data_IF_818703465996
#
_entry.id   IF_818703465996
#
_cell.length_a   1.000
_cell.length_b   1.000
_cell.length_c   1.000
_cell.angle_alpha   90.00
_cell.angle_beta   90.00
_cell.angle_gamma   90.00
#
_symmetry.space_group_name_H-M   'P 1'
#
loop_
_entity.id
_entity.type
_entity.pdbx_description
1 polymer ?
#
# COMPACT_ATOMS: atom_id res chain seq x y z
N UNK A 1 -5.90 5.38 -5.77
CA UNK A 1 -5.84 5.85 -4.32
C UNK A 1 -4.02 5.41 -3.83
N UNK A 2 -3.71 6.85 -3.64
CA UNK A 2 -2.55 6.84 -2.92
C UNK A 2 -2.27 6.14 -1.62
N UNK A 3 -1.88 5.36 -1.42
CA UNK A 3 -1.68 5.06 0.36
C UNK A 3 -0.20 5.36 -0.01
N UNK A 4 -0.04 6.71 1.38
CA UNK A 4 1.13 7.44 2.09
C UNK A 4 1.93 5.97 2.61
N UNK A 5 3.11 5.40 2.43
CA UNK A 5 4.04 4.71 3.28
C UNK A 5 4.54 5.73 4.73
N UNK A 6 4.61 4.71 5.38
CA UNK A 6 5.16 4.88 7.02
C UNK A 6 5.80 3.79 7.39
N UNK A 7 7.15 3.75 8.17
CA UNK A 7 7.69 3.06 9.21
C UNK A 7 6.88 1.97 9.30
N UNK A 8 7.13 0.48 10.16
CA UNK A 8 6.75 -0.19 10.54
C UNK A 8 5.04 -1.00 9.47
N UNK A 9 4.63 -0.27 8.73
CA UNK A 9 3.93 -1.02 7.81
C UNK A 9 4.15 -2.17 7.26
N UNK A 10 3.33 -3.12 6.76
CA UNK A 10 3.69 -4.33 6.56
C UNK A 10 3.27 -4.15 4.73
N UNK A 11 4.00 -4.79 3.89
CA UNK A 11 3.82 -4.94 2.44
C UNK A 11 4.30 -6.49 1.60
N UNK A 12 3.52 -6.41 0.69
CA UNK A 12 4.39 -7.83 -0.07
C UNK A 12 5.36 -7.29 -0.92
N UNK A 13 6.86 -8.03 -1.15
CA UNK A 13 7.64 -7.57 -1.71
C UNK A 13 7.64 -9.12 -2.61
N UNK A 14 8.53 -8.48 -4.02
CA UNK A 14 8.00 -9.25 -5.57
C UNK A 14 9.53 -9.17 -5.64
N UNK A 15 10.76 -10.34 -5.66
CA UNK A 15 12.06 -10.42 -6.08
C UNK A 15 11.99 -10.45 -7.73
N UNK A 16 13.17 -9.83 -8.03
CA UNK A 16 13.38 -9.73 -9.54
C UNK A 16 13.60 -11.07 -10.64
N UNK A 17 12.88 -11.46 -11.24
CA UNK A 17 13.14 -12.65 -12.11
C UNK A 17 12.87 -14.24 -11.37
N UNK A 18 12.78 -13.77 -10.39
CA UNK A 18 11.91 -14.98 -9.09
C UNK A 18 10.53 -15.86 -9.70
N UNK A 19 10.74 -16.76 -10.08
CA UNK A 19 8.96 -17.40 -10.58
C UNK A 19 8.65 -17.99 -9.13
N UNK A 20 8.58 -16.43 -8.45
CA UNK A 20 7.72 -16.68 -6.77
C UNK A 20 6.10 -17.11 -7.12
N UNK A 21 5.72 -17.96 -6.26
CA UNK A 21 4.42 -18.33 -6.31
C UNK A 21 3.53 -17.45 -5.42
N UNK A 22 4.67 -16.72 -4.64
CA UNK A 22 3.75 -15.81 -3.96
C UNK A 22 4.75 -15.05 -3.31
N UNK A 23 4.40 -13.46 -2.91
CA UNK A 23 4.99 -12.16 -2.23
C UNK A 23 5.69 -12.67 -1.05
N UNK A 24 6.82 -12.23 -0.86
CA UNK A 24 7.84 -11.89 0.60
C UNK A 24 6.87 -11.29 1.55
N UNK A 25 6.59 -11.68 2.94
CA UNK A 25 6.73 -10.46 3.37
C UNK A 25 7.11 -9.57 3.91
N UNK A 26 7.04 -8.30 3.71
CA UNK A 26 8.28 -7.19 4.34
C UNK A 26 7.50 -6.23 5.08
N UNK A 27 8.44 -5.43 5.77
CA UNK A 27 7.80 -4.41 6.72
C UNK A 27 8.83 -2.95 6.29
N UNK A 28 7.96 -1.81 6.49
CA UNK A 28 8.95 -0.67 5.66
C UNK A 28 9.86 -0.28 6.83
N UNK A 29 11.41 -0.29 6.29
CA UNK A 29 11.62 0.24 7.46
C UNK A 29 12.41 1.73 7.33
N UNK A 30 12.29 2.35 6.51
CA UNK A 30 12.43 3.78 5.84
C UNK A 30 11.51 3.73 5.05
N UNK A 31 11.19 5.00 4.80
CA UNK A 31 10.63 5.95 3.57
C UNK A 31 11.40 7.26 3.17
N UNK A 32 11.64 7.01 1.24
CA UNK A 32 12.41 7.91 0.86
C UNK A 32 11.18 9.15 0.05
N UNK A 33 10.43 8.82 -0.53
CA UNK A 33 9.26 9.12 -0.86
C UNK A 33 8.06 8.31 -0.93
N UNK A 34 6.75 8.51 -1.47
CA UNK A 34 5.73 8.42 -1.34
C UNK A 34 5.54 6.40 -2.42
N UNK A 35 6.25 6.62 -2.96
CA UNK A 35 6.64 5.61 -3.82
C UNK A 35 7.89 4.63 -3.66
N UNK A 36 8.52 5.33 -2.65
CA UNK A 36 10.53 4.58 -2.75
C UNK A 36 10.25 4.22 -0.85
N UNK A 37 10.51 3.08 -0.85
CA UNK A 37 11.28 2.63 0.64
C UNK A 37 12.40 1.85 0.94
N UNK A 38 12.96 1.55 2.10
CA UNK A 38 13.73 0.42 2.15
C UNK A 38 12.79 -0.54 2.88
N UNK A 39 12.99 -1.84 3.07
CA UNK A 39 12.19 -3.08 3.64
C UNK A 39 13.27 -4.03 4.15
N UNK A 40 12.53 -4.60 5.60
CA UNK A 40 12.94 -5.44 5.87
C UNK A 40 12.03 -6.52 5.28
N UNK A 41 12.78 -7.84 4.91
CA UNK A 41 12.05 -8.84 4.22
C UNK A 41 12.24 -10.11 4.98
N UNK A 42 11.38 -10.71 4.83
CA UNK A 42 11.13 -12.10 4.84
C UNK A 42 11.15 -13.41 3.91
N UNK A 43 11.70 -14.15 3.47
CA UNK A 43 11.69 -14.91 2.27
C UNK A 43 10.94 -16.40 2.78
N UNK A 44 10.59 -16.94 2.07
CA UNK A 44 9.69 -18.42 1.83
C UNK A 44 10.20 -19.06 3.07
N UNK A 45 11.78 -19.10 3.46
CA UNK A 45 12.67 -20.18 4.59
C UNK A 45 11.99 -19.23 5.51
N UNK A 46 11.66 -17.92 5.90
CA UNK A 46 12.02 -17.53 7.28
C UNK A 46 13.03 -16.71 7.45
N UNK A 47 13.93 -16.67 6.27
CA UNK A 47 15.44 -15.74 6.38
C UNK A 47 15.16 -14.20 6.13
N UNK A 48 15.30 -13.25 6.68
CA UNK A 48 15.31 -11.98 6.87
C UNK A 48 16.43 -11.67 6.49
N UNK A 49 15.89 -10.98 5.56
CA UNK A 49 17.34 -10.12 4.55
C UNK A 49 16.95 -8.49 4.25
N UNK A 50 17.53 -7.31 4.54
CA UNK A 50 17.74 -5.84 3.94
C UNK A 50 17.17 -5.71 2.27
N UNK A 51 16.17 -4.78 1.90
CA UNK A 51 15.74 -4.33 0.67
C UNK A 51 15.47 -3.26 0.94
N UNK A 52 16.80 -2.37 -0.09
CA UNK A 52 16.78 -1.23 -0.16
C UNK A 52 16.40 -0.23 -1.51
N UNK A 53 15.45 1.15 -1.53
CA UNK A 53 15.36 1.60 -3.03
C UNK A 53 14.50 0.67 -3.42
N UNK A 54 13.71 0.27 -3.26
CA UNK A 54 12.52 -0.85 -3.16
C UNK A 54 11.42 0.11 -3.54
N UNK A 55 10.86 0.22 -5.25
CA UNK A 55 9.55 1.00 -5.60
C UNK A 55 8.36 0.42 -5.20
N UNK A 56 7.26 1.34 -4.56
CA UNK A 56 6.09 0.84 -4.25
C UNK A 56 5.76 1.19 -4.88
N UNK A 57 4.71 -0.01 -5.86
CA UNK A 57 4.05 0.14 -6.71
C UNK A 57 2.55 -0.05 -5.95
N UNK A 58 1.75 1.85 -6.71
CA UNK A 58 0.19 1.24 -6.02
C UNK A 58 -0.60 1.00 -6.27
N UNK A 59 -1.99 1.35 -6.25
CA UNK A 59 -3.45 0.65 -7.28
C UNK A 59 -2.95 1.09 -8.17
N UNK A 60 -3.39 0.53 -9.80
CA UNK A 60 -3.44 0.34 -11.05
C UNK A 60 -1.89 1.20 -11.84
N UNK A 61 -0.66 1.11 -11.04
CA UNK A 61 0.58 1.32 -11.87
C UNK A 61 0.97 -0.24 -12.22
N UNK A 62 1.71 -0.11 -13.29
CA UNK A 62 2.37 -1.11 -14.23
C UNK A 62 3.55 -1.91 -12.91
N UNK A 63 3.03 -3.02 -13.01
CA UNK A 63 4.47 -3.79 -12.06
C UNK A 63 5.60 -3.61 -12.98
N UNK A 64 6.82 -3.18 -12.51
CA UNK A 64 7.92 -3.04 -13.08
C UNK A 64 8.96 -4.78 -13.26
N UNK A 65 9.56 -4.68 -14.13
CA UNK A 65 10.55 -6.00 -14.17
C UNK A 65 11.65 -6.10 -13.34
N UNK A 66 11.42 -5.26 -12.64
CA UNK A 66 12.79 -5.16 -10.80
C UNK A 66 11.73 -5.45 -9.91
N UNK A 67 12.72 -5.47 -8.89
CA UNK A 67 12.26 -5.95 -7.42
C UNK A 67 11.17 -4.88 -7.35
N UNK A 68 10.54 -5.10 -6.82
CA UNK A 68 9.10 -4.41 -5.83
C UNK A 68 8.43 -4.41 -4.51
N UNK A 69 7.70 -3.52 -4.29
CA UNK A 69 6.63 -4.07 -3.36
C UNK A 69 4.73 -3.23 -3.71
N UNK A 70 4.45 -3.93 -2.84
CA UNK A 70 2.94 -3.60 -2.81
C UNK A 70 2.25 -3.69 -1.39
N UNK A 71 0.93 -3.01 -1.57
CA UNK A 71 -0.05 -2.86 -0.20
C UNK A 71 -0.78 -4.25 -0.62
N UNK A 72 -1.06 -5.19 0.45
CA UNK A 72 -1.55 -6.41 0.88
C UNK A 72 -3.19 -6.22 0.29
N UNK A 73 -3.73 -6.60 -0.72
CA UNK A 73 -5.10 -6.39 -1.09
C UNK A 73 -6.51 -5.68 0.45
N UNK A 74 -5.93 -6.71 1.68
CA UNK A 74 -6.93 -6.07 2.45
C UNK A 74 -6.82 -4.76 3.09
N UNK A 75 -5.49 -4.19 2.92
CA UNK A 75 -4.81 -3.12 3.45
C UNK A 75 -5.30 -1.73 2.50
N UNK A 76 -5.77 -2.08 1.36
CA UNK A 76 -6.43 -1.30 0.02
C UNK A 76 -7.59 -1.31 0.27
N UNK A 77 -8.31 -2.37 0.85
CA UNK A 77 -9.81 -2.15 1.31
C UNK A 77 -10.26 -1.60 2.66
N UNK A 78 -9.52 -2.01 3.78
CA UNK A 78 -9.38 -0.78 4.61
C UNK A 78 -9.01 0.46 4.48
N UNK A 79 -8.22 1.15 3.95
CA UNK A 79 -7.66 2.41 3.19
C UNK A 79 -9.11 3.08 2.83
N UNK A 80 -9.68 2.75 1.92
CA UNK A 80 -10.52 2.94 0.79
C UNK A 80 -11.84 3.15 1.82
N UNK A 81 -12.44 1.97 2.92
CA UNK A 81 -13.60 2.28 3.81
C UNK A 81 -13.35 3.50 4.66
N UNK A 82 -11.92 3.89 5.42
CA UNK A 82 -11.25 5.34 5.82
C UNK A 82 -11.44 6.25 5.45
N UNK A 83 -11.45 6.39 4.02
CA UNK A 83 -11.66 7.93 3.02
C UNK A 83 -12.91 7.79 3.12
N UNK A 84 -13.28 6.81 2.99
CA UNK A 84 -15.24 6.83 2.60
C UNK A 84 -16.03 7.43 3.82
N UNK A 85 -15.51 7.16 4.75
CA UNK A 85 -15.78 7.77 6.18
C UNK A 85 -15.76 8.82 6.99
N UNK A 86 -14.35 9.43 6.17
CA UNK A 86 -14.09 10.77 6.45
C UNK A 86 -14.89 11.87 5.56
N UNK A 87 -14.89 11.46 4.00
CA UNK A 87 -15.83 11.85 3.21
C UNK A 87 -16.59 12.29 3.68
N UNK A 88 -17.87 10.84 4.38
CA UNK A 88 -19.26 11.12 5.19
C UNK A 88 -19.14 12.13 6.69
N UNK A 89 -18.26 12.26 7.01
CA UNK A 89 -18.03 13.02 8.35
C UNK A 89 -18.09 14.62 8.13
N UNK A 90 -16.87 14.76 6.80
CA UNK A 90 -16.40 16.04 6.26
C UNK A 90 -17.46 16.77 5.72
N UNK A 91 -18.65 16.52 5.44
CA UNK A 91 -19.80 16.94 5.47
C UNK A 91 -19.97 17.90 3.97
N UNK A 92 -20.04 17.29 2.93
CA UNK A 92 -20.69 18.50 1.54
C UNK A 92 -22.35 17.51 1.57
N UNK A 93 -23.15 18.92 1.78
CA UNK A 93 -24.13 18.41 2.12
C UNK A 93 -25.17 17.58 1.72
N UNK A 94 -26.62 16.89 1.98
CA UNK A 94 -27.46 16.28 1.78
C UNK A 94 -28.38 17.63 1.29
N UNK A 95 -28.66 17.69 0.04
CA UNK A 95 -29.38 18.40 -0.84
C UNK A 95 -31.13 18.48 0.10
N UNK A 96 -31.29 19.95 1.04
CA UNK A 96 -32.11 20.81 1.84
C UNK A 96 -33.49 20.07 0.73
N UNK A 97 -34.23 19.68 1.03
CA UNK A 97 -35.58 19.29 0.84
C UNK A 97 -36.36 20.72 0.51
N UNK A 98 -36.88 21.06 -0.46
CA UNK A 98 -37.65 22.27 -0.36
C UNK A 98 -38.79 22.47 0.86
N UNK A 99 -38.69 22.90 1.35
CA UNK A 99 -40.00 23.64 1.60
C UNK A 99 -41.40 23.52 1.10
N UNK A 100 -42.30 23.17 1.19
CA UNK A 100 -43.96 22.87 0.88
C UNK A 100 -44.49 23.91 1.79
N UNK A 101 -44.95 24.56 0.97
CA UNK A 101 -46.13 25.97 1.70
C UNK A 101 -47.31 25.77 2.35
#
# INVERSE_FOLDING_TARGET
MLIKPTVGRVVWYWPAGAKVEQPFAATVAYVHSDHMVNLSVIDANGHQFPAMSIPLVQDNEETPGLPYCCWMPYQKGQAAKTEVLEKKLSGEGVPDHPSEK
#
